data_IF_102363096103
#
_entry.id   IF_102363096103
#
_cell.length_a   1.000
_cell.length_b   1.000
_cell.length_c   1.000
_cell.angle_alpha   90.00
_cell.angle_beta   90.00
_cell.angle_gamma   90.00
#
_symmetry.space_group_name_H-M   'P 1'
#
loop_
_entity.id
_entity.type
_entity.pdbx_description
1 polymer ?
#
# COMPACT_ATOMS: atom_id res chain seq x y z
N UNK A 1 -15.60 -4.40 -2.04
CA UNK A 1 -14.59 -3.79 -2.22
C UNK A 1 -13.79 -2.30 -2.37
N UNK A 2 -13.07 -2.00 -2.25
CA UNK A 2 -12.16 -0.39 -2.16
C UNK A 2 -11.35 -0.01 -3.54
N UNK A 3 -11.54 0.60 -3.62
CA UNK A 3 -10.64 1.67 -5.02
C UNK A 3 -9.56 2.53 -3.69
N UNK A 4 -8.79 2.69 -4.64
CA UNK A 4 -7.62 3.87 -4.50
C UNK A 4 -7.80 5.01 -4.64
N UNK A 5 -7.71 5.99 -4.28
CA UNK A 5 -7.67 7.29 -4.65
C UNK A 5 -6.84 8.13 -4.80
N UNK A 6 -5.45 7.36 -3.98
CA UNK A 6 -4.00 7.88 -4.30
C UNK A 6 -3.15 7.24 -3.79
N UNK A 7 -1.89 7.25 -3.66
CA UNK A 7 -0.70 6.33 -3.22
C UNK A 7 0.15 7.26 -2.52
N UNK A 8 0.44 7.64 -1.17
CA UNK A 8 0.78 8.42 -0.53
C UNK A 8 2.29 8.27 -0.53
N UNK A 9 2.77 6.99 -0.10
CA UNK A 9 4.53 6.32 0.37
C UNK A 9 4.13 5.02 0.01
N UNK A 10 5.29 4.01 -0.09
CA UNK A 10 5.10 2.78 -0.78
C UNK A 10 4.81 1.83 0.25
N UNK A 11 4.07 2.63 1.18
CA UNK A 11 3.10 1.18 1.93
C UNK A 11 2.17 2.10 2.49
N UNK A 12 1.60 2.68 1.93
CA UNK A 12 0.65 3.63 2.30
C UNK A 12 -0.25 4.02 1.29
N UNK A 13 -1.56 4.27 1.35
CA UNK A 13 -2.62 4.37 0.43
C UNK A 13 -3.64 5.15 0.80
N UNK A 14 -4.71 6.07 0.32
CA UNK A 14 -5.67 6.29 0.46
C UNK A 14 -6.83 6.04 -0.11
N UNK A 15 -8.06 5.19 0.70
CA UNK A 15 -9.19 5.14 0.09
C UNK A 15 -10.21 6.01 -1.04
N UNK A 16 -11.04 5.79 -1.71
CA UNK A 16 -12.33 6.40 -2.28
C UNK A 16 -12.98 7.16 -1.36
N UNK A 17 -13.17 6.51 0.09
CA UNK A 17 -13.78 6.60 1.27
C UNK A 17 -12.82 7.52 2.22
N UNK A 18 -11.64 7.82 1.89
CA UNK A 18 -11.09 8.50 2.65
C UNK A 18 -10.45 7.92 3.40
N UNK A 19 -10.30 6.68 3.72
CA UNK A 19 -9.28 6.11 4.87
C UNK A 19 -8.13 5.64 4.26
N UNK A 20 -7.05 5.84 5.15
CA UNK A 20 -5.45 5.40 5.38
C UNK A 20 -5.55 4.06 5.53
N UNK A 21 -4.74 3.66 4.64
CA UNK A 21 -4.42 2.13 4.40
C UNK A 21 -2.80 2.16 4.48
N UNK A 22 -2.36 1.50 5.86
CA UNK A 22 -0.85 1.16 5.65
C UNK A 22 -0.53 -0.58 5.79
N UNK A 23 0.12 -0.56 4.55
CA UNK A 23 0.32 -2.37 4.50
C UNK A 23 1.06 -2.57 5.74
N UNK A 24 0.68 -4.01 6.24
CA UNK A 24 0.88 -4.29 7.27
C UNK A 24 2.42 -5.02 6.83
N UNK A 25 3.61 -4.68 7.57
CA UNK A 25 4.96 -6.06 7.05
C UNK A 25 5.42 -5.08 6.14
N UNK A 26 5.28 -3.97 5.96
CA UNK A 26 5.99 -3.23 4.44
C UNK A 26 6.24 -1.93 5.31
N UNK A 27 7.37 -1.60 5.05
CA UNK A 27 8.12 -0.78 5.71
C UNK A 27 9.15 0.04 4.22
N UNK A 28 8.20 0.77 3.79
CA UNK A 28 9.11 1.28 2.44
C UNK A 28 9.46 2.86 3.30
N UNK A 29 10.69 3.65 2.09
CA UNK A 29 11.21 4.56 2.61
C UNK A 29 9.81 6.15 2.46
N UNK A 30 10.13 6.90 2.94
CA UNK A 30 9.04 8.20 2.87
C UNK A 30 9.00 8.57 1.96
N UNK A 31 8.11 9.66 1.22
CA UNK A 31 8.52 10.49 0.21
C UNK A 31 9.65 11.56 0.66
N UNK A 32 10.19 11.55 -0.41
CA UNK A 32 11.33 12.32 -0.71
C UNK A 32 12.69 11.78 0.13
N UNK A 33 12.33 10.27 0.49
CA UNK A 33 13.53 9.17 0.95
C UNK A 33 14.49 9.43 -0.23
N UNK A 34 15.70 8.26 -0.05
CA UNK A 34 15.85 7.81 -1.68
C UNK A 34 15.04 6.81 -1.79
N UNK A 35 14.67 6.17 -2.63
CA UNK A 35 14.22 4.79 -3.37
C UNK A 35 12.17 5.30 -3.17
N UNK A 36 12.74 6.06 -2.30
CA UNK A 36 10.88 6.46 -2.43
C UNK A 36 9.97 6.56 -3.62
N UNK A 37 10.28 7.10 -4.62
CA UNK A 37 9.48 7.38 -5.95
C UNK A 37 9.15 5.96 -6.32
N UNK A 38 10.23 5.01 -6.18
CA UNK A 38 10.09 3.53 -7.20
C UNK A 38 8.90 2.63 -6.16
N UNK A 39 9.32 2.63 -5.07
CA UNK A 39 7.80 2.59 -4.14
C UNK A 39 6.82 2.54 -4.56
N UNK A 40 6.51 3.84 -4.47
CA UNK A 40 5.28 4.40 -4.54
C UNK A 40 4.87 4.31 -6.27
N UNK A 41 5.93 4.53 -7.44
CA UNK A 41 5.25 3.84 -8.40
C UNK A 41 4.83 2.36 -8.67
N UNK A 42 5.64 1.33 -7.79
CA UNK A 42 5.11 -0.41 -7.61
C UNK A 42 3.82 -0.02 -6.90
N UNK A 43 4.20 0.40 -5.98
CA UNK A 43 2.52 0.29 -5.01
C UNK A 43 1.62 1.00 -6.36
N UNK A 44 1.71 1.59 -6.95
CA UNK A 44 0.44 2.35 -7.65
C UNK A 44 0.10 1.54 -8.90
N UNK A 45 1.29 0.27 -9.53
CA UNK A 45 0.96 -0.60 -10.54
C UNK A 45 0.01 -1.26 -9.94
N UNK A 46 0.35 -1.47 -9.03
CA UNK A 46 -0.49 -2.92 -7.84
C UNK A 46 -1.61 -2.85 -8.49
N UNK A 47 -2.10 -1.69 -7.01
CA UNK A 47 -3.49 -1.25 -6.60
C UNK A 47 -4.73 -0.05 -7.66
N UNK A 48 -3.48 1.00 -8.20
CA UNK A 48 -4.62 1.94 -8.92
C UNK A 48 -5.29 1.41 -10.07
N UNK A 49 -6.73 2.07 -9.88
CA UNK A 49 -7.65 1.29 -11.16
C UNK A 49 -7.85 0.34 -10.79
N UNK A 50 -7.65 -0.26 -9.78
CA UNK A 50 -8.13 -2.10 -9.28
C UNK A 50 -9.15 -2.14 -8.21
N UNK A 51 -10.00 -2.86 -8.39
CA UNK A 51 -10.86 -3.62 -6.55
C UNK A 51 -9.53 -4.10 -5.88
N UNK A 52 -9.39 -3.45 -4.80
CA UNK A 52 -8.56 -3.75 -3.65
C UNK A 52 -9.53 -4.35 -2.18
N UNK A 53 -9.02 -5.63 -2.05
CA UNK A 53 -9.87 -6.30 -0.65
C UNK A 53 -8.31 -5.61 0.16
N UNK A 54 -9.16 -5.45 1.37
CA UNK A 54 -8.67 -4.52 2.10
C UNK A 54 -8.88 -5.26 3.88
N UNK A 55 -7.99 -6.46 4.29
CA UNK A 55 -8.51 -6.84 5.58
C UNK A 55 -7.71 -6.34 6.60
N UNK A 56 -8.48 -5.28 7.12
CA UNK A 56 -7.84 -4.50 8.70
C UNK A 56 -7.43 -5.56 9.70
N UNK A 57 -6.36 -5.51 10.06
CA UNK A 57 -5.82 -6.30 11.33
C UNK A 57 -5.03 -5.17 12.53
N UNK A 58 -5.15 -3.91 12.07
CA UNK A 58 -5.07 -3.12 13.82
C UNK A 58 -5.02 -1.84 13.23
N UNK A 59 -4.55 -0.71 13.85
CA UNK A 59 -4.71 1.00 13.81
C UNK A 59 -3.43 0.68 14.46
N UNK A 60 -2.69 2.53 13.55
CA UNK A 60 -1.60 2.84 14.05
C UNK A 60 -1.59 4.43 13.24
N UNK A 61 -1.61 5.35 14.54
CA UNK A 61 -1.52 6.39 14.00
C UNK A 61 -2.37 7.31 12.99
N UNK A 62 -4.11 6.65 13.25
CA UNK A 62 -5.05 6.72 12.45
C UNK A 62 -5.39 6.74 11.32
N UNK A 63 -4.32 5.28 10.73
CA UNK A 63 -3.86 4.76 9.94
C UNK A 63 -4.71 3.09 9.73
N UNK A 64 -5.55 2.64 9.09
CA UNK A 64 -5.93 1.34 9.07
C UNK A 64 -4.62 0.55 8.58
N UNK A 65 -4.06 -0.20 9.47
CA UNK A 65 -2.78 -1.13 9.17
C UNK A 65 -3.37 -2.64 8.71
N UNK A 66 -3.23 -2.79 7.49
CA UNK A 66 -3.78 -3.95 6.55
C UNK A 66 -3.49 -5.29 5.80
N UNK A 67 -3.84 -6.03 5.62
CA UNK A 67 -3.67 -6.92 4.17
C UNK A 67 -4.23 -6.51 3.46
N UNK A 68 -3.47 -6.64 2.32
CA UNK A 68 -4.53 -5.66 1.08
C UNK A 68 -4.04 -6.66 -0.43
N UNK A 69 -5.32 -7.74 -1.02
CA UNK A 69 -5.12 -8.10 -1.81
C UNK A 69 -5.84 -7.69 -3.37
N UNK A 70 -5.54 -7.44 -4.63
CA UNK A 70 -5.92 -7.87 -6.05
C UNK A 70 -6.09 -9.26 -6.41
N UNK A 71 -7.20 -9.40 -7.48
CA UNK A 71 -7.61 -10.67 -7.70
C UNK A 71 -6.74 -11.74 -7.09
N UNK A 72 -6.55 -12.15 -5.27
CA UNK A 72 -6.24 -13.44 -4.93
C UNK A 72 -4.84 -12.95 -4.70
N UNK A 73 -3.82 -11.76 -5.28
CA UNK A 73 -2.75 -11.63 -4.99
C UNK A 73 -2.57 -10.72 -3.74
N UNK A 74 -1.45 -11.04 -2.95
CA UNK A 74 -0.91 -10.34 -1.67
C UNK A 74 -0.07 -9.25 -2.54
N UNK A 75 -0.75 -7.68 -1.93
CA UNK A 75 -0.02 -6.73 -1.92
C UNK A 75 1.00 -6.42 -1.56
N UNK A 76 0.93 -6.93 -0.19
CA UNK A 76 1.75 -6.72 0.88
C UNK A 76 3.10 -7.74 0.48
N UNK A 77 3.10 -8.79 0.13
CA UNK A 77 4.13 -9.81 0.09
C UNK A 77 5.13 -8.82 -1.67
N UNK A 78 4.42 -8.61 -2.26
CA UNK A 78 5.01 -7.90 -3.26
C UNK A 78 5.26 -6.64 -3.15
N UNK A 79 5.07 -5.68 -2.29
CA UNK A 79 6.18 -4.67 -1.62
C UNK A 79 7.32 -5.26 -1.28
N UNK A 80 7.14 -6.04 -0.02
CA UNK A 80 7.97 -6.69 0.56
C UNK A 80 9.08 -7.52 0.19
N UNK A 81 8.94 -7.69 -1.58
CA UNK A 81 9.79 -8.55 -2.35
C UNK A 81 10.49 -7.52 -3.11
N UNK A 82 9.82 -6.40 -3.60
CA UNK A 82 10.22 -5.49 -4.32
C UNK A 82 10.98 -4.64 -3.40
N UNK A 83 11.22 -4.09 -1.87
CA UNK A 83 11.94 -3.48 -1.27
C UNK A 83 12.80 -4.45 -0.47
N UNK A 84 13.14 -5.51 -1.02
CA UNK A 84 14.29 -6.66 -0.66
C UNK A 84 15.22 -6.32 -1.22
N UNK A 85 14.41 -6.11 -3.12
CA UNK A 85 15.58 -5.85 -4.31
C UNK A 85 16.14 -4.31 -4.49
N UNK A 86 15.77 -3.74 -3.89
CA UNK A 86 16.05 -2.28 -4.02
C UNK A 86 17.63 -2.06 -3.43
#
# INVERSE_FOLDING_TARGET
>A
MARVKRVIDGDTFETNSGQRVRLAGVDAPEKGKPRSAKAIEKLKSLIEKKDIIVDPIGISYGRIVADVKVDGKSVNKSMQRHLKRA
#
